data_IF_875153939323
#
_entry.id   IF_875153939323
#
_cell.length_a   1.000
_cell.length_b   1.000
_cell.length_c   1.000
_cell.angle_alpha   90.00
_cell.angle_beta   90.00
_cell.angle_gamma   90.00
#
_symmetry.space_group_name_H-M   'P 1'
#
loop_
_entity.id
_entity.type
_entity.pdbx_description
1 polymer ?
#
# COMPACT_ATOMS: atom_id res chain seq x y z
N UNK A 1 8.24 -59.45 -2.46
CA UNK A 1 8.53 -58.45 -1.99
C UNK A 1 9.07 -56.94 -2.83
N UNK A 2 7.81 -56.10 -3.31
CA UNK A 2 8.07 -55.10 -3.96
C UNK A 2 7.86 -54.19 -3.49
N UNK A 3 8.44 -52.81 -3.53
CA UNK A 3 7.91 -51.28 -2.83
C UNK A 3 6.89 -51.19 -3.03
N UNK A 4 6.11 -50.23 -2.08
CA UNK A 4 5.77 -48.83 -1.78
C UNK A 4 4.70 -48.04 -2.97
N UNK A 5 3.98 -48.18 -3.34
CA UNK A 5 2.93 -47.94 -3.75
C UNK A 5 2.52 -46.31 -2.78
N UNK A 6 3.39 -45.20 -3.42
CA UNK A 6 2.66 -43.83 -2.38
C UNK A 6 1.35 -43.11 -3.19
N UNK A 7 0.07 -42.94 -2.91
CA UNK A 7 -0.69 -42.12 -3.40
C UNK A 7 0.04 -40.45 -3.18
N UNK A 8 -0.12 -40.17 -4.31
CA UNK A 8 -0.13 -38.64 -4.76
C UNK A 8 -1.56 -37.85 -4.31
N UNK A 9 -1.03 -37.44 -2.78
CA UNK A 9 -2.37 -36.63 -2.21
C UNK A 9 -1.61 -34.97 -2.05
N UNK A 10 -2.45 -34.27 -2.52
CA UNK A 10 -2.86 -33.02 -1.77
C UNK A 10 -1.60 -32.20 -3.09
N UNK A 11 -1.76 -31.53 -4.10
CA UNK A 11 -1.52 -30.66 -4.66
C UNK A 11 -2.15 -29.25 -3.51
N UNK A 12 -0.49 -29.07 -3.24
CA UNK A 12 -0.75 -28.31 -2.09
C UNK A 12 -1.05 -26.34 -2.51
N UNK A 13 -2.46 -25.72 -2.29
CA UNK A 13 -2.69 -24.87 -2.15
C UNK A 13 -1.71 -23.97 -1.50
N UNK A 14 -0.91 -23.15 -2.58
CA UNK A 14 0.63 -22.32 -1.83
C UNK A 14 0.11 -21.19 -2.86
N UNK A 15 -1.04 -20.67 -3.21
CA UNK A 15 -1.87 -19.34 -3.42
C UNK A 15 -2.06 -18.86 -2.43
N UNK A 16 -1.69 -18.36 -1.00
CA UNK A 16 -1.61 -17.18 -0.34
C UNK A 16 -0.55 -17.66 1.21
N UNK A 17 -0.04 -16.23 1.38
CA UNK A 17 0.64 -15.92 2.56
C UNK A 17 1.95 -15.96 2.74
N UNK A 18 2.44 -14.91 1.76
CA UNK A 18 3.60 -14.31 2.24
C UNK A 18 4.00 -12.56 1.92
N UNK A 19 3.13 -11.81 2.84
CA UNK A 19 3.31 -10.47 3.07
C UNK A 19 2.74 -9.90 4.21
N UNK A 20 3.31 -10.78 5.15
CA UNK A 20 2.85 -10.76 6.80
C UNK A 20 4.19 -10.35 7.61
N UNK A 21 5.78 -10.04 6.95
CA UNK A 21 6.79 -10.07 7.36
C UNK A 21 7.38 -8.48 8.06
N UNK A 22 6.44 -7.53 7.42
CA UNK A 22 6.92 -6.65 7.57
C UNK A 22 6.32 -5.39 8.73
N UNK A 23 5.48 -6.70 9.59
CA UNK A 23 4.52 -5.52 10.18
C UNK A 23 5.78 -6.06 11.44
N UNK A 24 6.03 -5.01 12.05
CA UNK A 24 6.61 -4.64 13.59
C UNK A 24 7.85 -3.56 14.07
N UNK A 25 8.59 -3.68 12.59
CA UNK A 25 9.92 -2.91 13.23
C UNK A 25 9.64 -1.19 13.03
N UNK A 26 8.63 -0.62 12.66
CA UNK A 26 8.08 0.91 12.33
C UNK A 26 7.28 1.66 13.46
N UNK A 27 7.14 1.08 14.75
CA UNK A 27 6.44 1.64 15.83
C UNK A 27 6.86 2.70 16.57
N UNK A 28 8.04 3.61 16.00
CA UNK A 28 8.52 5.09 16.37
C UNK A 28 8.91 5.43 14.99
N UNK A 29 7.96 6.28 14.70
CA UNK A 29 8.43 7.79 13.78
C UNK A 29 8.09 7.78 12.35
N UNK A 30 8.25 6.73 11.56
CA UNK A 30 7.73 6.70 10.02
C UNK A 30 6.31 7.54 9.96
N UNK A 31 6.52 8.34 9.18
CA UNK A 31 5.46 9.34 8.72
C UNK A 31 4.40 8.58 7.96
N UNK A 32 3.08 9.08 7.33
CA UNK A 32 2.68 8.84 6.07
C UNK A 32 3.42 9.04 4.89
N UNK A 33 4.40 10.02 4.54
CA UNK A 33 5.20 9.60 3.53
C UNK A 33 6.21 8.68 3.22
N UNK A 34 6.99 8.20 4.72
CA UNK A 34 7.56 7.05 4.83
C UNK A 34 7.05 5.48 4.36
N UNK A 35 5.23 5.62 4.39
CA UNK A 35 4.77 4.70 4.20
C UNK A 35 4.37 4.54 2.55
N UNK A 36 3.93 5.41 2.11
CA UNK A 36 3.74 5.75 0.85
C UNK A 36 5.38 5.26 0.25
N UNK A 37 6.15 5.79 0.50
CA UNK A 37 7.56 5.83 -0.41
C UNK A 37 8.03 4.38 -0.23
N UNK A 38 7.78 3.59 0.50
CA UNK A 38 8.09 1.76 1.08
C UNK A 38 6.83 1.40 -0.04
N UNK A 39 5.89 1.73 -0.33
CA UNK A 39 4.54 1.32 -1.20
C UNK A 39 4.92 1.54 -2.29
N UNK A 40 5.12 2.75 -2.52
CA UNK A 40 5.72 3.22 -4.51
C UNK A 40 6.90 2.17 -4.90
N UNK A 41 8.11 2.02 -3.36
CA UNK A 41 9.04 0.98 -4.08
C UNK A 41 8.93 -0.76 -4.34
N UNK A 42 7.84 -1.26 -3.32
CA UNK A 42 8.03 -2.66 -3.03
C UNK A 42 6.28 -2.89 -3.88
N UNK A 43 5.21 -2.23 -4.56
CA UNK A 43 4.61 -2.69 -5.49
C UNK A 43 4.61 -1.97 -6.64
N UNK A 44 5.41 -0.83 -6.41
CA UNK A 44 5.42 -0.49 -7.72
C UNK A 44 6.37 -0.72 -8.44
N UNK A 45 8.00 -1.00 -7.58
CA UNK A 45 9.32 -1.04 -8.29
C UNK A 45 9.42 0.43 -8.21
N UNK A 46 9.04 1.62 -7.84
CA UNK A 46 10.13 3.00 -8.29
C UNK A 46 11.29 2.76 -7.42
N UNK A 47 12.11 3.31 -8.04
CA UNK A 47 13.29 3.40 -7.68
C UNK A 47 13.62 5.08 -6.64
N UNK A 48 13.80 4.19 -5.41
CA UNK A 48 13.73 5.25 -3.83
C UNK A 48 14.37 6.66 -4.68
N UNK A 49 15.37 6.63 -5.25
CA UNK A 49 16.11 7.59 -5.27
C UNK A 49 15.64 8.83 -6.32
N UNK A 50 14.52 8.33 -6.93
CA UNK A 50 13.54 9.61 -7.45
C UNK A 50 11.78 9.80 -6.63
N UNK A 51 12.10 8.95 -5.37
CA UNK A 51 10.71 9.51 -4.43
C UNK A 51 11.40 10.48 -3.52
N UNK A 52 11.08 11.71 -4.30
CA UNK A 52 11.23 12.95 -3.08
C UNK A 52 10.02 13.77 -3.17
N UNK A 53 9.94 14.20 -1.86
CA UNK A 53 8.82 15.50 -0.86
C UNK A 53 8.51 16.06 -2.49
N UNK A 54 9.09 17.05 -3.39
CA UNK A 54 8.11 17.87 -4.56
C UNK A 54 8.03 17.04 -5.93
N UNK A 55 8.77 15.62 -6.25
CA UNK A 55 8.22 15.00 -6.89
C UNK A 55 6.60 14.84 -7.09
N UNK A 56 6.04 14.80 -8.37
CA UNK A 56 4.67 14.72 -8.73
C UNK A 56 4.44 13.34 -9.01
N UNK A 57 3.57 12.91 -8.81
CA UNK A 57 2.63 11.59 -9.20
C UNK A 57 2.79 11.12 -10.31
N UNK A 58 2.66 12.08 -11.43
CA UNK A 58 3.22 12.03 -12.55
C UNK A 58 4.00 12.25 -13.41
N UNK A 59 4.96 12.88 -12.55
CA UNK A 59 6.25 12.47 -12.92
C UNK A 59 7.38 11.47 -12.52
N UNK A 60 6.46 10.84 -11.43
CA UNK A 60 6.81 9.35 -11.35
C UNK A 60 6.43 8.26 -12.04
N UNK A 61 5.30 8.29 -13.16
CA UNK A 61 5.08 7.82 -13.92
C UNK A 61 3.68 6.75 -13.08
N UNK A 62 3.11 7.27 -12.31
CA UNK A 62 2.18 6.67 -10.86
C UNK A 62 1.22 6.81 -11.98
N UNK A 63 0.24 5.85 -12.73
CA UNK A 63 -1.67 6.37 -13.10
C UNK A 63 -2.35 6.22 -12.45
N UNK A 64 -3.04 6.70 -12.99
CA UNK A 64 -4.63 6.32 -12.23
C UNK A 64 -4.50 5.00 -11.05
N UNK A 65 -4.30 4.00 -12.46
CA UNK A 65 -4.64 2.59 -11.72
C UNK A 65 -4.03 2.16 -10.27
N UNK A 66 -2.62 3.03 -10.58
CA UNK A 66 -1.61 2.35 -9.47
C UNK A 66 -1.94 3.09 -7.95
N UNK A 67 -1.97 4.56 -8.37
CA UNK A 67 -2.57 5.29 -7.28
C UNK A 67 -4.40 4.66 -6.59
N UNK A 68 -4.67 4.18 -7.56
CA UNK A 68 -6.03 3.37 -6.82
C UNK A 68 -5.71 2.40 -5.91
N UNK A 69 -4.69 1.66 -6.28
CA UNK A 69 -4.09 0.51 -5.81
C UNK A 69 -3.31 0.57 -4.42
N UNK A 70 -2.67 1.99 -4.50
CA UNK A 70 -1.80 2.02 -3.76
C UNK A 70 -2.78 2.68 -2.41
N UNK A 71 -4.30 3.35 -2.81
CA UNK A 71 -5.86 4.26 -2.17
C UNK A 71 -6.10 2.49 -1.45
N UNK A 72 -6.09 1.64 -2.19
CA UNK A 72 -6.65 0.22 -1.62
C UNK A 72 -5.97 -0.23 -0.59
N UNK A 73 -4.71 -0.72 -1.16
CA UNK A 73 -3.83 -1.01 0.24
C UNK A 73 -4.17 -0.41 1.76
N UNK A 74 -3.62 0.84 1.40
CA UNK A 74 -3.25 1.95 2.83
C UNK A 74 -5.45 2.04 3.13
N UNK A 75 -6.47 1.57 2.79
CA UNK A 75 -7.56 1.44 2.82
C UNK A 75 -7.89 -0.07 3.48
N UNK A 76 -7.32 -1.07 3.30
CA UNK A 76 -6.69 -2.51 3.65
C UNK A 76 -6.78 -1.94 5.42
N UNK A 77 -5.53 -1.48 5.37
CA UNK A 77 -4.70 -1.47 6.45
C UNK A 77 -4.97 -0.62 7.39
N UNK A 78 -5.81 0.21 7.59
CA UNK A 78 -6.71 1.48 8.25
C UNK A 78 -8.14 1.27 8.42
N UNK A 79 -8.53 0.60 7.65
CA UNK A 79 -9.97 0.62 7.71
C UNK A 79 -10.52 2.10 6.95
N UNK A 80 -10.35 2.68 6.46
CA UNK A 80 -10.41 3.87 5.47
C UNK A 80 -10.93 4.14 3.95
N UNK A 81 -12.36 4.47 4.03
CA UNK A 81 -12.38 4.53 2.15
C UNK A 81 -11.52 5.59 1.69
N UNK A 82 -11.16 5.74 0.47
CA UNK A 82 -10.63 6.59 -0.35
C UNK A 82 -11.24 6.31 -1.68
N UNK A 83 -12.49 7.53 -1.40
CA UNK A 83 -13.41 7.67 -2.56
C UNK A 83 -12.66 9.16 -3.41
N UNK A 84 -13.02 8.79 -4.92
CA UNK A 84 -12.16 9.40 -5.56
C UNK A 84 -12.49 11.24 -5.95
N UNK A 85 -13.71 11.07 -5.23
CA UNK A 85 -14.27 12.58 -5.05
C UNK A 85 -13.83 14.04 -3.77
N UNK A 86 -13.35 12.89 -2.85
CA UNK A 86 -13.35 13.27 -1.19
C UNK A 86 -12.16 13.44 -0.40
N UNK A 87 -11.09 13.23 -1.71
CA UNK A 87 -9.83 12.16 -0.32
C UNK A 87 -8.64 12.91 -0.91
N UNK A 88 -8.59 13.74 -1.79
CA UNK A 88 -7.92 14.76 -2.37
C UNK A 88 -6.76 13.98 -2.87
N UNK A 89 -6.82 12.96 -3.28
CA UNK A 89 -5.87 11.84 -4.47
C UNK A 89 -5.51 12.55 -5.90
N UNK A 90 -4.94 13.75 -5.84
CA UNK A 90 -4.30 14.03 -7.37
C UNK A 90 -3.01 13.29 -7.88
N UNK A 91 -3.37 13.02 -9.32
CA UNK A 91 -2.28 12.74 -10.34
C UNK A 91 -1.04 13.73 -10.37
N UNK A 92 -1.53 15.06 -10.05
CA UNK A 92 -1.07 16.45 -10.27
C UNK A 92 -0.25 16.52 -8.93
N UNK A 93 -0.34 15.80 -7.49
CA UNK A 93 0.27 16.53 -6.41
C UNK A 93 1.20 15.72 -6.52
N UNK A 94 1.99 16.57 -5.80
CA UNK A 94 3.48 15.86 -4.87
C UNK A 94 3.34 14.81 -4.12
N UNK A 95 4.51 13.92 -4.06
CA UNK A 95 4.45 13.05 -3.05
C UNK A 95 3.90 13.60 -1.37
N UNK A 96 4.57 14.99 -1.02
CA UNK A 96 4.31 15.10 -0.05
C UNK A 96 2.92 15.76 0.22
N UNK A 97 2.33 16.45 -0.70
CA UNK A 97 0.76 16.51 -0.83
C UNK A 97 0.16 15.31 -0.78
N UNK A 98 0.35 14.08 -1.36
CA UNK A 98 -0.41 12.88 -1.51
C UNK A 98 -0.38 12.29 -0.09
N UNK A 99 0.99 12.00 0.39
CA UNK A 99 0.58 11.60 2.00
C UNK A 99 0.28 12.53 2.66
N UNK A 100 -0.13 14.25 2.75
CA UNK A 100 -0.40 14.64 3.57
C UNK A 100 -2.07 14.33 3.30
N UNK A 101 -2.60 14.26 1.90
CA UNK A 101 -3.89 13.85 1.88
C UNK A 101 -4.44 12.68 2.47
N UNK A 102 -3.76 11.41 2.22
CA UNK A 102 -3.70 10.10 2.63
C UNK A 102 -3.98 10.43 4.60
N UNK A 103 -2.76 11.23 4.99
CA UNK A 103 -3.30 11.19 6.06
C UNK A 103 -4.02 12.03 7.02
N UNK A 104 -4.90 12.95 6.29
CA UNK A 104 -5.85 13.80 6.44
C UNK A 104 -7.25 12.84 6.37
N UNK A 105 -7.21 12.24 5.35
CA UNK A 105 -8.32 11.23 4.93
C UNK A 105 -8.57 9.89 5.75
N UNK A 106 -7.21 9.42 6.33
CA UNK A 106 -7.14 8.87 7.80
C UNK A 106 -7.50 8.99 8.82
N UNK A 107 -7.69 10.65 9.18
CA UNK A 107 -7.32 11.07 10.12
C UNK A 107 -9.11 11.30 10.68
N UNK A 108 -10.08 11.41 9.34
CA UNK A 108 -11.80 11.58 9.12
C UNK A 108 -11.92 10.69 9.35
N UNK A 109 -11.63 9.65 8.42
CA UNK A 109 -12.19 8.18 8.68
C UNK A 109 -11.93 7.65 10.19
N UNK A 110 -11.02 7.48 10.77
CA UNK A 110 -10.99 7.31 12.33
C UNK A 110 -12.00 7.79 12.64
N UNK A 111 -12.67 8.97 12.67
CA UNK A 111 -13.82 9.75 13.61
C UNK A 111 -14.70 9.43 13.44
N UNK A 112 -15.71 8.82 12.04
CA UNK A 112 -16.54 8.53 11.76
C UNK A 112 -17.37 6.87 12.15
N UNK A 113 -15.98 6.08 12.57
CA UNK A 113 -16.06 4.74 12.75
C UNK A 113 -16.24 4.21 14.40
N UNK A 114 -16.00 5.42 15.37
CA UNK A 114 -15.92 5.95 16.41
C UNK A 114 -17.27 6.51 17.34
N UNK A 115 -18.30 7.41 16.09
CA UNK A 115 -19.07 7.68 16.65
C UNK A 115 -20.54 6.62 16.88
#
# INVERSE_FOLDING_TARGET
MSPIVQPLTAVTSAVRTNTRHILLETRRGCSMYDRLVTLLVAELGIDADCLRPPATVRDLEVGSLMLAEIAVIVSEETGVRFDDLDSGLSLDSTLEGLAAAFKAAVARGVETATA
#
